data_IF_209354433159
#
_entry.id   IF_209354433159
#
_cell.length_a   1.000
_cell.length_b   1.000
_cell.length_c   1.000
_cell.angle_alpha   90.00
_cell.angle_beta   90.00
_cell.angle_gamma   90.00
#
_symmetry.space_group_name_H-M   'P 1'
#
loop_
_entity.id
_entity.type
_entity.pdbx_description
1 polymer ?
#
# COMPACT_ATOMS: atom_id res chain seq x y z
N UNK A 1 -9.60 2.08 20.41
CA UNK A 1 -9.45 2.32 19.59
C UNK A 1 -9.74 4.02 19.21
N UNK A 2 -8.73 4.28 19.07
CA UNK A 2 -9.41 6.17 18.50
C UNK A 2 -9.72 6.68 17.05
N UNK A 3 -11.01 6.61 16.55
CA UNK A 3 -11.10 6.81 14.88
C UNK A 3 -10.64 7.69 14.37
N UNK A 4 -9.78 8.54 14.69
CA UNK A 4 -8.43 9.66 14.05
C UNK A 4 -7.30 8.82 13.90
N UNK A 5 -6.91 8.07 14.26
CA UNK A 5 -5.74 7.15 14.37
C UNK A 5 -5.57 6.31 13.26
N UNK A 6 -7.06 5.40 13.11
CA UNK A 6 -7.41 4.30 12.46
C UNK A 6 -7.64 5.34 10.92
N UNK A 7 -8.21 6.47 10.98
CA UNK A 7 -8.54 7.09 9.81
C UNK A 7 -6.86 7.76 8.99
N UNK A 8 -6.20 8.29 10.06
CA UNK A 8 -4.49 8.15 9.76
C UNK A 8 -4.14 7.38 8.38
N UNK A 9 -4.17 6.02 9.44
CA UNK A 9 -3.46 4.69 9.27
C UNK A 9 -4.44 4.36 7.54
N UNK A 10 -5.37 4.57 7.45
CA UNK A 10 -5.99 4.56 6.13
C UNK A 10 -5.59 5.39 4.99
N UNK A 11 -5.23 6.56 5.38
CA UNK A 11 -5.09 7.90 4.67
C UNK A 11 -3.88 7.47 4.05
N UNK A 12 -2.53 7.11 4.94
CA UNK A 12 -1.15 6.95 4.35
C UNK A 12 -1.19 4.93 3.70
N UNK A 13 -1.88 4.46 4.29
CA UNK A 13 -2.02 3.58 3.49
C UNK A 13 -2.46 3.54 1.79
N UNK A 14 -3.45 4.69 1.44
CA UNK A 14 -3.88 5.07 0.04
C UNK A 14 -2.89 5.46 -0.70
N UNK A 15 -2.15 6.27 0.36
CA UNK A 15 -1.21 7.30 -0.24
C UNK A 15 -0.31 6.48 -0.77
N UNK A 16 0.41 5.26 -0.02
CA UNK A 16 1.54 3.97 -0.27
C UNK A 16 1.13 3.64 -1.45
N UNK A 17 -0.42 2.96 -1.84
CA UNK A 17 -0.70 1.95 -3.12
C UNK A 17 -0.75 3.40 -4.19
N UNK A 18 -0.88 4.70 -4.04
CA UNK A 18 -0.58 5.98 -5.29
C UNK A 18 0.50 5.79 -5.44
N UNK A 19 1.66 6.23 -4.61
CA UNK A 19 2.86 6.08 -4.54
C UNK A 19 3.56 5.06 -5.42
N UNK A 20 3.33 4.09 -5.41
CA UNK A 20 3.28 2.76 -6.04
C UNK A 20 2.96 2.93 -7.37
N UNK A 21 1.87 3.55 -7.98
CA UNK A 21 1.44 3.51 -9.16
C UNK A 21 1.99 4.94 -10.36
N UNK A 22 2.79 6.09 -9.47
CA UNK A 22 3.53 6.71 -9.86
C UNK A 22 4.97 6.64 -9.51
N UNK A 23 5.54 5.02 -9.94
CA UNK A 23 6.83 4.64 -9.53
C UNK A 23 7.57 5.27 -8.15
N UNK A 24 6.70 5.83 -7.34
CA UNK A 24 7.39 6.15 -6.63
C UNK A 24 8.17 5.86 -4.84
N UNK A 25 8.73 4.71 -5.36
CA UNK A 25 8.98 3.50 -4.27
C UNK A 25 9.68 4.35 -3.01
N UNK A 26 10.14 5.49 -2.44
CA UNK A 26 10.28 6.14 -1.53
C UNK A 26 9.43 6.49 -0.69
N UNK A 27 8.29 7.51 -1.38
CA UNK A 27 7.48 8.00 -0.83
C UNK A 27 6.27 6.81 -0.44
N UNK A 28 6.05 5.24 -1.21
CA UNK A 28 5.62 4.55 -0.86
C UNK A 28 6.17 3.91 0.42
N UNK A 29 7.30 3.74 0.32
CA UNK A 29 7.91 2.78 1.67
C UNK A 29 7.84 4.04 3.13
N UNK A 30 7.91 5.01 3.18
CA UNK A 30 7.52 6.14 4.10
C UNK A 30 5.88 6.28 4.26
N UNK A 31 5.07 6.27 3.46
CA UNK A 31 3.99 6.25 3.48
C UNK A 31 3.07 5.11 4.57
N UNK A 32 3.36 3.96 3.56
CA UNK A 32 2.78 2.50 4.58
C UNK A 32 4.24 2.08 5.94
N UNK A 33 5.10 3.14 6.20
CA UNK A 33 5.51 2.95 7.78
C UNK A 33 4.82 3.47 8.50
N UNK A 34 3.74 4.74 8.22
CA UNK A 34 2.67 5.51 9.03
C UNK A 34 1.63 4.82 9.16
N UNK A 35 1.20 3.82 7.89
CA UNK A 35 -0.14 3.01 8.07
C UNK A 35 0.23 2.60 9.20
N UNK A 36 1.46 1.59 9.55
CA UNK A 36 1.50 0.54 10.20
C UNK A 36 1.49 1.32 11.60
N UNK A 37 2.02 2.32 11.47
CA UNK A 37 2.24 3.03 13.54
C UNK A 37 1.06 3.94 14.03
N UNK A 38 0.31 4.12 12.74
CA UNK A 38 -0.68 4.49 12.86
C UNK A 38 -1.93 3.46 13.25
N UNK A 39 -1.84 2.84 13.03
CA UNK A 39 -2.92 1.25 12.94
C UNK A 39 -2.45 0.30 14.69
N UNK A 40 -3.77 0.72 15.29
CA UNK A 40 -3.48 0.06 16.40
C UNK A 40 -4.49 -1.47 16.31
N UNK A 41 -4.63 -1.65 15.05
CA UNK A 41 -5.25 -2.88 14.62
C UNK A 41 -4.63 -4.03 14.36
N UNK A 42 -3.19 -3.22 13.26
CA UNK A 42 -2.53 -4.39 13.01
C UNK A 42 -2.66 -5.04 11.67
N UNK A 43 -3.89 -4.99 10.92
CA UNK A 43 -4.85 -4.80 9.63
C UNK A 43 -3.67 -4.53 8.69
N UNK A 44 -2.55 -3.53 8.86
CA UNK A 44 -2.07 -2.69 7.57
C UNK A 44 -0.71 -3.66 7.50
N UNK A 45 -0.37 -4.50 8.31
CA UNK A 45 1.71 -5.36 8.89
C UNK A 45 1.37 -5.86 7.25
N UNK A 46 0.29 -6.83 6.52
CA UNK A 46 0.51 -7.72 5.32
C UNK A 46 0.71 -6.41 3.97
N UNK A 47 0.25 -5.31 4.39
CA UNK A 47 0.17 -4.35 3.09
C UNK A 47 1.57 -3.91 3.46
N UNK A 48 2.12 -3.39 4.54
CA UNK A 48 3.46 -3.23 4.54
C UNK A 48 4.16 -4.24 3.90
N UNK A 49 4.09 -5.03 4.27
CA UNK A 49 5.38 -6.36 3.50
C UNK A 49 5.30 -6.27 1.97
N UNK A 50 3.91 -6.14 1.66
CA UNK A 50 3.32 -6.36 -0.03
C UNK A 50 4.04 -4.89 -0.62
N UNK A 51 3.76 -3.98 0.08
CA UNK A 51 4.39 -2.10 -0.11
C UNK A 51 6.17 -2.03 -0.53
N UNK A 52 7.10 -2.78 0.46
CA UNK A 52 8.13 -3.01 0.69
C UNK A 52 8.37 -4.05 -0.65
N UNK A 53 7.75 -5.45 -0.79
CA UNK A 53 8.22 -5.89 -1.96
C UNK A 53 8.04 -5.09 -3.11
N UNK A 54 7.02 -4.36 -3.40
CA UNK A 54 6.52 -3.78 -4.82
C UNK A 54 7.60 -2.58 -4.90
N UNK A 55 7.79 -2.06 -4.04
CA UNK A 55 8.61 -0.93 -3.96
C UNK A 55 10.23 -1.33 -4.09
N UNK A 56 10.74 -2.51 -3.92
CA UNK A 56 11.76 -3.47 -4.44
C UNK A 56 12.02 -3.34 -6.21
N UNK A 57 11.07 -4.21 -6.31
CA UNK A 57 10.70 -4.56 -7.82
C UNK A 57 10.58 -3.10 -8.58
N UNK A 58 9.89 -2.23 -8.28
CA UNK A 58 10.33 -0.79 -8.87
C UNK A 58 11.69 -0.49 -8.72
N UNK A 59 12.38 -0.56 -8.15
CA UNK A 59 13.56 -0.17 -7.43
C UNK A 59 14.59 -1.32 -8.84
N UNK A 60 14.44 -2.25 -9.08
CA UNK A 60 15.34 -3.47 -9.46
C UNK A 60 15.02 -3.14 -10.86
N UNK A 61 13.21 -3.39 -11.69
CA UNK A 61 13.00 -3.56 -12.76
C UNK A 61 12.07 -1.83 -13.08
N UNK A 62 11.66 -0.82 -12.71
CA UNK A 62 11.50 0.49 -13.01
C UNK A 62 9.95 0.24 -13.53
N UNK A 63 9.18 -0.77 -12.93
CA UNK A 63 7.80 -1.24 -13.08
C UNK A 63 7.14 -2.07 -11.99
N UNK A 64 6.04 -2.16 -12.06
CA UNK A 64 5.43 -3.18 -10.48
C UNK A 64 4.74 -4.31 -11.89
N UNK A 65 4.94 -5.93 -12.10
CA UNK A 65 4.17 -6.48 -12.89
C UNK A 65 3.02 -6.72 -12.23
N UNK A 66 2.42 -7.68 -12.95
CA UNK A 66 0.70 -7.83 -12.67
C UNK A 66 0.62 -8.65 -11.29
N UNK A 67 1.36 -9.64 -11.28
CA UNK A 67 1.49 -10.50 -9.96
C UNK A 67 1.56 -10.14 -8.88
N UNK A 68 2.78 -8.51 -8.77
CA UNK A 68 2.86 -7.71 -7.61
C UNK A 68 1.59 -6.64 -7.44
N UNK A 69 0.60 -6.31 -8.30
CA UNK A 69 -0.74 -5.67 -8.28
C UNK A 69 -1.62 -6.71 -7.59
N UNK A 70 -1.65 -7.97 -8.11
CA UNK A 70 -2.57 -9.40 -7.01
C UNK A 70 -2.39 -9.14 -5.73
N UNK A 71 -0.90 -9.44 -5.01
CA UNK A 71 -0.35 -9.16 -3.72
C UNK A 71 -0.52 -7.90 -3.42
N UNK A 72 -0.65 -7.33 -3.72
CA UNK A 72 -1.04 -5.81 -2.74
C UNK A 72 -2.71 -6.03 -2.68
N UNK A 73 -3.40 -6.11 -3.75
CA UNK A 73 -5.11 -6.76 -3.77
C UNK A 73 -5.66 -7.89 -2.28
N UNK A 74 -4.46 -8.49 -2.37
CA UNK A 74 -4.40 -9.79 -1.57
C UNK A 74 -4.47 -9.07 -0.13
N UNK A 75 -3.20 -8.83 0.13
CA UNK A 75 -2.57 -8.23 1.25
C UNK A 75 -3.74 -6.53 2.03
N UNK A 76 -4.26 -5.73 1.22
CA UNK A 76 -5.20 -5.32 1.82
C UNK A 76 -6.52 -5.43 2.20
N UNK A 77 -7.34 -7.03 1.54
CA UNK A 77 -8.16 -7.49 2.23
C UNK A 77 -9.52 -6.94 0.86
N UNK A 78 -10.81 -7.52 1.23
CA UNK A 78 -11.68 -6.41 0.79
C UNK A 78 -12.40 -5.66 1.21
N UNK A 79 -12.53 -4.60 0.03
CA UNK A 79 -12.88 -2.90 0.80
C UNK A 79 -12.19 -2.11 -0.62
N UNK A 80 -12.29 -0.71 0.35
CA UNK A 80 -11.90 0.39 -0.64
C UNK A 80 -10.26 0.64 -0.87
N UNK A 81 -9.68 0.16 0.08
CA UNK A 81 -8.07 -0.44 -0.80
C UNK A 81 -7.78 -1.02 -1.78
N UNK A 82 -8.42 -2.36 -1.37
CA UNK A 82 -8.98 -3.10 -2.67
C UNK A 82 -9.04 -2.36 -4.29
N UNK A 83 -10.21 -1.97 -4.26
CA UNK A 83 -10.58 -0.99 -5.57
C UNK A 83 -10.06 0.42 -5.72
N UNK A 84 -9.03 0.42 -4.87
CA UNK A 84 -8.20 1.51 -5.06
C UNK A 84 -6.84 0.44 -6.13
N UNK A 85 -6.39 -0.39 -5.21
CA UNK A 85 -5.33 -1.54 -6.22
C UNK A 85 -5.62 -1.54 -7.70
N UNK A 86 -7.06 -2.18 -7.54
CA UNK A 86 -7.08 -2.78 -8.71
C UNK A 86 -7.70 -1.49 -9.99
N UNK A 87 -8.17 -0.12 -9.55
CA UNK A 87 -7.93 0.72 -10.50
C UNK A 87 -6.74 0.96 -10.57
N UNK A 88 -5.35 1.22 -10.07
CA UNK A 88 -4.55 2.04 -10.35
C UNK A 88 -3.75 0.34 -11.42
N UNK A 89 -3.90 -0.54 -11.43
CA UNK A 89 -2.76 -1.53 -12.17
C UNK A 89 -3.50 -1.45 -13.60
N UNK A 90 -5.06 -0.64 -13.61
CA UNK A 90 -4.74 -0.78 -14.98
C UNK A 90 -4.90 0.75 -15.77
N UNK A 91 -4.40 1.45 -15.01
CA UNK A 91 -3.75 2.85 -15.22
C UNK A 91 -2.42 2.93 -16.05
#
# INVERSE_FOLDING_TARGET
MSLEGQRQAQQAAEHAIEALSQGDAATARAAVDVAVEKDQSGSFGALADAVHLAATQLDEEGRLPGPTWDFLADAVGPGPLQGLVESLRTS
#
